data_IF_576164469498
#
_entry.id   IF_576164469498
#
_cell.length_a   1.000
_cell.length_b   1.000
_cell.length_c   1.000
_cell.angle_alpha   90.00
_cell.angle_beta   90.00
_cell.angle_gamma   90.00
#
_symmetry.space_group_name_H-M   'P 1'
#
loop_
_entity.id
_entity.type
_entity.pdbx_description
1 polymer ?
#
# COMPACT_ATOMS: atom_id res chain seq x y z
N UNK A 1 -89.47 -17.73 -20.07
CA UNK A 1 -89.11 -16.12 -20.18
C UNK A 1 -87.78 -16.38 -19.20
N UNK A 2 -86.64 -16.54 -19.66
CA UNK A 2 -85.39 -16.97 -18.95
C UNK A 2 -84.42 -15.53 -19.30
N UNK A 3 -84.23 -14.78 -18.18
CA UNK A 3 -83.23 -13.80 -18.17
C UNK A 3 -81.88 -14.29 -17.91
N UNK A 4 -81.27 -14.01 -19.32
CA UNK A 4 -79.14 -14.21 -19.31
C UNK A 4 -78.75 -13.10 -18.81
N UNK A 5 -78.25 -13.41 -17.50
CA UNK A 5 -77.26 -12.31 -16.92
C UNK A 5 -76.04 -11.87 -17.95
N UNK A 6 -75.71 -10.41 -17.82
CA UNK A 6 -74.54 -10.84 -18.88
C UNK A 6 -73.81 -10.01 -17.65
N UNK A 7 -72.53 -10.85 -17.52
CA UNK A 7 -71.55 -10.69 -16.82
C UNK A 7 -70.28 -10.20 -17.44
N UNK A 8 -70.30 -8.18 -17.18
CA UNK A 8 -68.86 -7.66 -17.63
C UNK A 8 -67.79 -7.68 -16.31
N UNK A 9 -66.72 -8.48 -17.23
CA UNK A 9 -65.27 -8.64 -16.09
C UNK A 9 -64.33 -7.45 -16.55
N UNK A 10 -63.90 -6.88 -15.61
CA UNK A 10 -63.76 -5.38 -15.57
C UNK A 10 -61.81 -5.85 -15.39
N UNK A 11 -61.37 -5.87 -15.82
CA UNK A 11 -60.21 -5.78 -15.61
C UNK A 11 -58.55 -5.05 -15.45
N UNK A 12 -59.26 -4.82 -14.11
CA UNK A 12 -58.42 -3.52 -13.58
C UNK A 12 -56.82 -3.82 -13.47
N UNK A 13 -56.21 -2.81 -14.45
CA UNK A 13 -54.68 -2.99 -14.70
C UNK A 13 -54.34 -1.84 -13.93
N UNK A 14 -53.43 -2.51 -12.33
CA UNK A 14 -53.08 -1.54 -11.74
C UNK A 14 -51.37 -1.24 -12.20
N UNK A 15 -51.29 -0.08 -13.01
CA UNK A 15 -49.77 0.29 -13.56
C UNK A 15 -49.50 1.26 -12.43
N UNK A 16 -48.67 -0.36 -11.99
CA UNK A 16 -47.71 0.66 -10.82
C UNK A 16 -46.84 1.83 -11.23
N UNK A 17 -46.57 3.41 -10.99
CA UNK A 17 -45.92 3.71 -11.48
C UNK A 17 -44.25 4.11 -10.66
N UNK A 18 -43.47 3.33 -10.90
CA UNK A 18 -41.95 3.38 -9.99
C UNK A 18 -41.86 4.93 -9.89
N UNK A 19 -42.03 5.71 -9.88
CA UNK A 19 -41.17 6.92 -9.20
C UNK A 19 -39.46 6.84 -9.11
N UNK A 20 -38.41 6.51 -10.18
CA UNK A 20 -37.27 7.18 -9.95
C UNK A 20 -37.21 8.38 -9.17
N UNK A 21 -36.91 8.17 -7.50
CA UNK A 21 -36.04 9.33 -7.19
C UNK A 21 -34.85 8.61 -7.46
N UNK A 22 -33.94 9.80 -8.12
CA UNK A 22 -32.75 9.22 -8.61
C UNK A 22 -31.81 9.64 -7.13
N UNK A 23 -31.16 8.45 -6.72
CA UNK A 23 -30.25 8.43 -5.19
C UNK A 23 -29.53 8.65 -6.16
N UNK A 24 -29.08 9.96 -5.35
CA UNK A 24 -27.94 10.79 -5.51
C UNK A 24 -26.89 10.09 -5.49
N UNK A 25 -26.03 9.40 -6.51
CA UNK A 25 -25.17 8.36 -5.76
C UNK A 25 -24.14 8.92 -4.59
N UNK A 26 -23.86 8.21 -4.40
CA UNK A 26 -22.78 8.34 -2.97
C UNK A 26 -21.17 8.66 -3.55
N UNK A 27 -20.81 9.95 -2.88
CA UNK A 27 -19.15 10.21 -4.03
C UNK A 27 -18.78 8.88 -4.05
N UNK A 28 -17.87 8.81 -5.18
CA UNK A 28 -17.42 7.15 -5.02
C UNK A 28 -16.28 7.21 -4.54
N UNK A 29 -16.04 6.24 -3.37
CA UNK A 29 -14.94 6.06 -3.16
C UNK A 29 -13.96 5.27 -3.78
N UNK A 30 -13.17 5.53 -4.51
CA UNK A 30 -11.85 4.93 -5.56
C UNK A 30 -11.20 3.91 -4.62
N UNK A 31 -10.89 3.97 -3.33
CA UNK A 31 -10.22 2.72 -3.14
C UNK A 31 -11.27 1.53 -2.43
N UNK A 32 -12.98 1.62 -2.38
CA UNK A 32 -13.78 0.50 -2.12
C UNK A 32 -14.18 0.34 -3.97
N UNK A 33 -14.18 0.71 -4.91
CA UNK A 33 -14.27 0.48 -6.07
C UNK A 33 -13.34 -0.33 -6.59
N UNK A 34 -11.60 0.14 -6.70
CA UNK A 34 -10.72 -0.84 -6.47
C UNK A 34 -10.55 -2.19 -5.91
N UNK A 35 -11.07 -2.14 -5.17
CA UNK A 35 -11.06 -3.46 -3.73
C UNK A 35 -11.82 -4.28 -4.36
N UNK A 36 -13.55 -4.33 -4.99
CA UNK A 36 -14.33 -4.47 -5.75
C UNK A 36 -13.99 -5.19 -7.15
N UNK A 37 -13.36 -4.27 -7.73
CA UNK A 37 -12.74 -4.96 -8.72
C UNK A 37 -11.56 -5.69 -8.90
N UNK A 38 -11.11 -5.59 -7.77
CA UNK A 38 -9.49 -6.96 -7.64
C UNK A 38 -10.65 -8.37 -7.04
N UNK A 39 -11.45 -8.16 -5.84
CA UNK A 39 -11.99 -9.19 -5.41
C UNK A 39 -13.42 -9.85 -6.72
N UNK A 40 -13.57 -9.02 -7.73
CA UNK A 40 -14.18 -9.76 -8.93
C UNK A 40 -13.27 -10.41 -9.70
N UNK A 41 -11.99 -9.80 -9.85
CA UNK A 41 -11.24 -10.38 -10.60
C UNK A 41 -10.64 -11.85 -10.27
N UNK A 42 -10.52 -11.83 -9.08
CA UNK A 42 -10.06 -12.93 -8.01
C UNK A 42 -10.88 -14.21 -8.10
N UNK A 43 -12.14 -13.69 -7.85
CA UNK A 43 -13.18 -14.75 -8.52
C UNK A 43 -13.48 -15.25 -9.82
N UNK A 44 -13.20 -14.61 -10.50
CA UNK A 44 -13.22 -14.82 -12.57
C UNK A 44 -11.76 -16.10 -12.41
N UNK A 45 -10.59 -15.44 -12.13
CA UNK A 45 -9.28 -15.41 -12.28
C UNK A 45 -8.84 -16.76 -11.39
N UNK A 46 -9.14 -16.73 -10.10
CA UNK A 46 -8.22 -17.16 -9.11
C UNK A 46 -7.04 -16.60 -8.41
N UNK A 47 -6.79 -15.24 -9.32
CA UNK A 47 -5.61 -14.79 -8.65
C UNK A 47 -6.02 -14.20 -6.83
N UNK A 48 -5.46 -14.59 -6.30
CA UNK A 48 -5.69 -13.42 -5.09
C UNK A 48 -5.84 -12.10 -5.24
N UNK A 49 -6.69 -11.25 -4.41
CA UNK A 49 -7.13 -10.23 -4.96
C UNK A 49 -5.44 -9.42 -4.07
N UNK A 50 -5.14 -9.39 -2.91
CA UNK A 50 -3.99 -9.11 -2.55
C UNK A 50 -2.90 -8.66 -3.35
N UNK A 51 -2.47 -9.38 -4.18
CA UNK A 51 -1.43 -9.39 -5.36
C UNK A 51 -2.03 -8.23 -6.38
N UNK A 52 -2.82 -8.69 -6.93
CA UNK A 52 -3.71 -7.62 -7.97
C UNK A 52 -3.48 -6.23 -7.17
N UNK A 53 -4.19 -6.15 -6.08
CA UNK A 53 -3.89 -5.03 -5.37
C UNK A 53 -2.26 -4.37 -5.36
N UNK A 54 -1.55 -5.21 -5.28
CA UNK A 54 -0.22 -5.29 -4.72
C UNK A 54 0.36 -4.77 -6.45
N UNK A 55 0.22 -5.59 -7.09
CA UNK A 55 0.73 -4.78 -8.87
C UNK A 55 0.43 -3.58 -8.98
N UNK A 56 -1.15 -3.41 -8.66
CA UNK A 56 -1.48 -1.78 -8.89
C UNK A 56 -0.68 -0.54 -8.05
N UNK A 57 -0.80 -0.91 -6.93
CA UNK A 57 0.24 -0.23 -5.73
C UNK A 57 1.46 -0.04 -6.54
N UNK A 58 2.06 -1.18 -6.59
CA UNK A 58 3.31 -1.38 -7.08
C UNK A 58 3.49 -0.02 -8.06
N UNK A 59 3.28 -0.34 -9.37
CA UNK A 59 3.00 0.65 -10.43
C UNK A 59 2.22 2.06 -10.32
N UNK A 60 1.41 2.47 -9.50
CA UNK A 60 1.21 3.69 -8.83
C UNK A 60 2.87 4.31 -8.81
N UNK A 61 3.30 3.45 -7.39
CA UNK A 61 4.62 3.80 -6.91
C UNK A 61 5.79 4.32 -8.03
N UNK A 62 5.88 3.31 -8.61
CA UNK A 62 6.95 3.54 -10.26
C UNK A 62 6.42 4.89 -11.15
N UNK A 63 5.15 5.38 -11.08
CA UNK A 63 4.67 6.00 -11.90
C UNK A 63 5.12 7.64 -11.53
N UNK A 64 4.81 7.79 -9.51
CA UNK A 64 5.08 8.58 -8.97
C UNK A 64 6.53 9.26 -9.16
N UNK A 65 8.01 7.79 -9.33
CA UNK A 65 8.98 8.55 -9.02
C UNK A 65 9.68 8.35 -10.02
N UNK A 66 9.01 8.03 -11.31
CA UNK A 66 9.36 7.90 -12.64
C UNK A 66 8.14 9.19 -14.01
N UNK A 67 8.46 9.83 -13.99
CA UNK A 67 8.07 11.25 -14.66
C UNK A 67 7.60 10.73 -16.16
N UNK A 68 8.53 10.21 -16.69
CA UNK A 68 8.44 9.39 -18.32
C UNK A 68 7.42 8.72 -18.24
N UNK A 69 6.45 8.36 -17.35
CA UNK A 69 5.59 7.48 -17.67
C UNK A 69 3.87 7.80 -17.77
N UNK A 70 3.26 8.01 -18.85
CA UNK A 70 2.31 8.30 -18.80
C UNK A 70 1.20 8.37 -17.55
N UNK A 71 0.59 9.33 -17.61
CA UNK A 71 -0.69 9.91 -16.82
C UNK A 71 -1.44 8.74 -16.71
N UNK A 72 -2.23 8.78 -15.49
CA UNK A 72 -3.25 8.03 -14.70
C UNK A 72 -4.43 8.53 -15.66
N UNK A 73 -5.32 7.19 -15.78
CA UNK A 73 -6.39 7.90 -16.50
C UNK A 73 -7.60 7.14 -16.09
N UNK A 74 -7.28 6.22 -15.38
CA UNK A 74 -8.18 5.23 -14.61
C UNK A 74 -8.36 4.87 -13.38
N UNK A 75 -8.86 4.13 -12.67
CA UNK A 75 -9.14 3.52 -11.47
C UNK A 75 -8.02 2.73 -11.15
N UNK A 76 -7.08 2.43 -12.14
CA UNK A 76 -5.46 1.12 -11.76
C UNK A 76 -4.88 1.56 -12.67
N UNK A 77 -3.61 1.63 -12.34
CA UNK A 77 -2.52 2.35 -12.78
C UNK A 77 -1.13 1.54 -13.22
N UNK A 78 -2.07 -0.06 -13.17
CA UNK A 78 -1.15 -1.03 -14.31
C UNK A 78 -1.20 -0.89 -15.77
N UNK A 79 0.09 -1.04 -16.20
CA UNK A 79 0.47 -0.35 -17.64
C UNK A 79 0.97 -1.74 -18.55
N UNK A 80 0.04 -2.00 -19.39
CA UNK A 80 0.90 -3.28 -20.40
C UNK A 80 1.59 -2.62 -21.36
N UNK A 81 2.75 -2.72 -21.66
CA UNK A 81 3.42 -1.92 -23.07
C UNK A 81 2.54 -2.69 -24.61
N UNK A 82 2.34 -1.78 -25.12
CA UNK A 82 1.99 -1.89 -26.41
C UNK A 82 1.87 -3.32 -27.14
N UNK A 83 3.31 -3.74 -27.30
CA UNK A 83 3.97 -5.23 -28.14
C UNK A 83 3.87 -6.46 -26.94
N UNK A 84 3.52 -6.25 -25.64
CA UNK A 84 3.01 -7.40 -24.82
C UNK A 84 1.52 -7.28 -24.84
N UNK A 85 0.84 -6.93 -25.36
CA UNK A 85 -1.04 -5.82 -25.23
C UNK A 85 -1.43 -6.66 -26.77
N UNK A 86 -0.33 -5.93 -27.72
CA UNK A 86 -0.88 -7.02 -29.03
C UNK A 86 -0.16 -7.71 -29.41
N UNK A 87 0.82 -7.98 -29.20
CA UNK A 87 1.93 -9.52 -29.41
C UNK A 87 3.07 -8.86 -30.28
N UNK A 88 4.29 -9.53 -29.73
CA UNK A 88 5.09 -9.03 -30.25
C UNK A 88 5.86 -8.37 -31.69
N UNK A 89 4.64 -9.61 -32.71
CA UNK A 89 5.11 -9.14 -33.76
C UNK A 89 4.24 -7.88 -34.68
N UNK A 90 2.89 -7.96 -34.02
CA UNK A 90 1.74 -7.45 -34.35
C UNK A 90 2.45 -6.45 -35.15
N UNK A 91 1.86 -5.85 -36.28
CA UNK A 91 2.03 -4.67 -36.77
C UNK A 91 1.49 -3.40 -36.39
N UNK A 92 0.03 -3.57 -35.92
CA UNK A 92 -0.65 -2.58 -34.98
C UNK A 92 -0.08 -2.70 -33.18
N UNK A 93 0.73 -1.74 -33.32
CA UNK A 93 0.86 -1.37 -32.22
C UNK A 93 -0.57 -1.39 -30.82
N UNK A 94 -1.32 -0.53 -31.44
CA UNK A 94 -2.46 -0.08 -30.58
C UNK A 94 -3.67 -1.33 -30.97
N UNK A 95 -3.98 -2.08 -31.58
CA UNK A 95 -5.06 -3.05 -31.83
C UNK A 95 -5.43 -3.50 -30.90
N UNK A 96 -6.94 -3.25 -30.65
CA UNK A 96 -7.92 -3.53 -29.94
C UNK A 96 -8.74 -4.77 -30.26
N UNK A 97 -8.16 -5.36 -31.68
CA UNK A 97 -9.20 -6.42 -31.63
C UNK A 97 -8.84 -7.71 -31.01
N UNK A 98 -9.76 -8.28 -30.63
CA UNK A 98 -9.40 -8.97 -29.56
C UNK A 98 -9.16 -10.77 -30.36
N UNK A 99 -9.39 -11.20 -31.59
CA UNK A 99 -9.19 -12.28 -32.24
C UNK A 99 -7.91 -11.66 -32.87
N UNK A 100 -7.34 -10.38 -33.41
CA UNK A 100 -5.89 -9.89 -33.86
C UNK A 100 -5.16 -10.20 -32.65
N UNK A 101 -5.30 -9.66 -31.78
CA UNK A 101 -4.29 -9.62 -30.77
C UNK A 101 -4.10 -10.99 -30.08
N UNK A 102 -5.21 -12.05 -30.12
CA UNK A 102 -4.53 -13.61 -30.04
C UNK A 102 -3.86 -14.17 -31.03
N UNK A 103 -4.24 -13.48 -32.04
CA UNK A 103 -3.75 -14.53 -33.18
C UNK A 103 -1.79 -14.22 -33.16
N UNK A 104 -1.70 -12.98 -32.75
CA UNK A 104 0.24 -12.55 -32.64
C UNK A 104 0.58 -12.60 -31.28
N UNK A 105 -0.20 -13.79 -30.18
CA UNK A 105 0.26 -14.04 -28.86
C UNK A 105 -0.03 -12.83 -27.98
N UNK A 106 -0.60 -11.92 -28.19
CA UNK A 106 -0.73 -10.76 -27.33
C UNK A 106 -1.51 -11.04 -26.16
N UNK A 107 -1.48 -10.07 -25.10
CA UNK A 107 -2.15 -10.51 -23.52
C UNK A 107 -3.61 -9.63 -23.68
N UNK A 108 -4.13 -8.82 -24.48
CA UNK A 108 -5.00 -8.28 -24.15
C UNK A 108 -6.24 -8.95 -24.46
N UNK A 109 -7.32 -8.69 -23.58
CA UNK A 109 -8.89 -9.48 -23.40
C UNK A 109 -9.38 -8.56 -23.29
N UNK A 110 -10.66 -8.90 -24.16
CA UNK A 110 -11.93 -8.01 -23.97
C UNK A 110 -12.70 -8.54 -22.64
N UNK A 111 -12.74 -8.01 -21.66
CA UNK A 111 -12.94 -8.74 -20.50
C UNK A 111 -14.40 -7.38 -20.08
N UNK A 112 -15.19 -6.46 -20.07
CA UNK A 112 -16.42 -6.25 -20.09
C UNK A 112 -17.37 -6.69 -21.32
N UNK A 113 -16.55 -7.45 -22.44
CA UNK A 113 -17.71 -7.79 -23.29
C UNK A 113 -18.28 -6.46 -24.27
N UNK A 114 -17.42 -5.78 -24.77
CA UNK A 114 -17.99 -4.45 -25.46
C UNK A 114 -17.28 -4.69 -27.12
N UNK A 115 -16.66 -5.99 -27.47
CA UNK A 115 -15.88 -6.75 -28.32
C UNK A 115 -14.32 -5.49 -28.69
N UNK A 116 -13.93 -5.29 -27.38
CA UNK A 116 -13.22 -4.79 -27.59
C UNK A 116 -11.89 -5.68 -26.68
N UNK A 117 -10.26 -5.30 -26.88
CA UNK A 117 -9.39 -5.41 -26.14
C UNK A 117 -8.67 -4.00 -25.86
N UNK A 118 -9.20 -2.85 -24.57
CA UNK A 118 -8.79 -1.90 -24.53
C UNK A 118 -7.70 -1.57 -23.53
N UNK A 119 -6.57 -1.23 -23.93
CA UNK A 119 -5.53 -1.12 -22.40
C UNK A 119 -5.81 -0.10 -21.92
N UNK A 120 -7.28 1.53 -22.42
CA UNK A 120 -7.33 2.16 -21.48
C UNK A 120 -8.66 2.00 -20.74
N UNK A 121 -9.42 0.60 -20.73
CA UNK A 121 -10.43 0.06 -19.65
C UNK A 121 -9.63 -0.90 -18.96
N UNK A 122 -9.83 -0.63 -17.47
CA UNK A 122 -8.71 -0.77 -16.11
C UNK A 122 -9.79 -2.43 -16.11
N UNK A 123 -10.67 -2.42 -16.57
CA UNK A 123 -11.26 -4.43 -16.45
C UNK A 123 -10.54 -4.91 -17.35
N UNK A 124 -10.44 -4.86 -18.66
CA UNK A 124 -9.49 -5.48 -20.07
C UNK A 124 -8.35 -5.47 -19.35
N UNK A 125 -7.36 -4.66 -18.90
CA UNK A 125 -5.90 -4.90 -18.79
C UNK A 125 -5.65 -5.43 -17.17
N UNK A 126 -6.91 -5.28 -16.01
CA UNK A 126 -6.74 -6.42 -14.59
C UNK A 126 -7.19 -8.23 -15.28
N UNK A 127 -8.33 -7.89 -16.18
CA UNK A 127 -8.45 -9.19 -15.97
C UNK A 127 -6.92 -9.96 -17.30
N UNK A 128 -6.55 -9.28 -18.32
CA UNK A 128 -5.35 -9.39 -19.15
C UNK A 128 -4.12 -9.59 -18.03
N UNK A 129 -4.28 -9.11 -17.11
CA UNK A 129 -2.99 -9.39 -16.76
C UNK A 129 -3.03 -10.49 -15.56
N UNK A 130 -4.54 -10.62 -14.76
CA UNK A 130 -4.70 -11.36 -13.72
C UNK A 130 -4.83 -13.01 -14.58
N UNK A 131 -5.23 -12.71 -15.86
CA UNK A 131 -4.99 -14.28 -16.71
C UNK A 131 -3.55 -14.43 -17.00
N UNK A 132 -2.86 -13.85 -17.41
CA UNK A 132 -1.49 -13.77 -17.26
C UNK A 132 -0.90 -14.63 -16.21
N UNK A 133 -1.30 -13.99 -14.99
CA UNK A 133 -0.71 -14.79 -13.72
C UNK A 133 -1.10 -16.18 -13.70
N UNK A 134 -2.14 -15.86 -13.87
CA UNK A 134 -2.67 -17.52 -14.08
C UNK A 134 -2.46 -19.03 -14.74
N UNK A 135 -2.15 -18.09 -15.53
CA UNK A 135 -1.17 -19.14 -16.55
C UNK A 135 -0.28 -20.10 -15.88
N UNK A 136 0.73 -19.49 -14.93
CA UNK A 136 1.77 -19.83 -14.18
C UNK A 136 1.32 -20.95 -12.46
N UNK A 137 -0.55 -20.53 -12.33
CA UNK A 137 -0.60 -21.34 -11.21
C UNK A 137 -1.37 -20.05 -10.51
N UNK A 138 -1.65 -20.59 -9.16
CA UNK A 138 -2.54 -19.48 -7.84
C UNK A 138 -1.98 -19.79 -6.59
N UNK A 139 -0.59 -20.98 -6.65
CA UNK A 139 0.06 -20.71 -5.28
C UNK A 139 0.88 -19.40 -5.34
N UNK A 140 1.85 -18.80 -3.94
CA UNK A 140 2.72 -18.12 -3.93
C UNK A 140 3.76 -18.12 -4.49
N UNK A 141 4.36 -19.11 -4.84
CA UNK A 141 5.41 -19.45 -6.03
C UNK A 141 5.10 -19.42 -7.24
N UNK A 142 4.37 -19.83 -7.98
CA UNK A 142 3.60 -19.62 -9.16
C UNK A 142 3.72 -18.24 -9.50
N UNK A 143 2.83 -17.61 -8.48
CA UNK A 143 2.47 -15.97 -8.85
C UNK A 143 4.14 -15.61 -9.08
N UNK A 144 4.62 -15.60 -8.16
CA UNK A 144 6.06 -14.56 -8.18
C UNK A 144 7.01 -15.26 -9.12
N UNK A 145 7.06 -16.54 -10.13
CA UNK A 145 7.33 -16.86 -11.34
C UNK A 145 7.03 -16.21 -12.62
N UNK A 146 5.73 -16.09 -12.13
CA UNK A 146 4.59 -14.88 -13.33
C UNK A 146 5.26 -13.47 -12.90
N UNK A 147 5.32 -13.13 -12.22
CA UNK A 147 6.12 -11.67 -11.92
C UNK A 147 7.55 -11.99 -12.13
N UNK A 148 8.28 -12.31 -11.90
CA UNK A 148 9.44 -12.47 -12.45
C UNK A 148 9.58 -12.26 -14.08
N UNK A 149 8.66 -13.64 -14.54
CA UNK A 149 8.55 -13.52 -15.73
C UNK A 149 8.54 -11.68 -16.38
N UNK A 150 7.42 -11.41 -16.33
CA UNK A 150 6.51 -9.90 -16.54
C UNK A 150 7.92 -8.90 -16.38
N UNK A 151 8.34 -8.57 -14.85
CA UNK A 151 8.95 -7.57 -14.75
C UNK A 151 10.39 -7.37 -14.76
N UNK A 152 11.31 -8.81 -14.69
CA UNK A 152 11.93 -9.43 -14.76
C UNK A 152 12.91 -8.71 -13.92
N UNK A 153 12.92 -8.06 -12.99
CA UNK A 153 13.36 -7.73 -11.76
C UNK A 153 13.29 -8.39 -10.18
N UNK A 154 14.27 -8.94 -9.71
CA UNK A 154 13.81 -9.64 -8.15
C UNK A 154 13.07 -8.91 -7.16
N UNK A 155 13.77 -7.78 -7.31
CA UNK A 155 13.50 -6.65 -5.67
C UNK A 155 11.61 -6.21 -6.43
N UNK A 156 11.59 -6.28 -7.74
CA UNK A 156 10.07 -6.30 -8.14
C UNK A 156 9.45 -6.91 -7.89
N UNK A 157 9.54 -8.22 -7.92
CA UNK A 157 8.86 -9.37 -7.10
C UNK A 157 8.68 -9.78 -5.85
N UNK A 158 9.63 -8.93 -5.01
CA UNK A 158 9.52 -8.82 -3.86
C UNK A 158 9.18 -8.21 -3.16
N UNK A 159 9.15 -6.61 -3.53
CA UNK A 159 8.25 -5.81 -3.15
C UNK A 159 7.10 -5.83 -3.06
N UNK A 160 6.40 -6.52 -4.38
CA UNK A 160 5.03 -6.66 -5.07
C UNK A 160 4.43 -7.94 -4.30
N UNK A 161 5.49 -8.88 -3.32
CA UNK A 161 5.02 -9.93 -2.42
C UNK A 161 5.37 -9.46 -1.49
N UNK A 162 5.59 -8.50 -0.78
CA UNK A 162 5.72 -7.84 0.40
C UNK A 162 3.90 -6.97 0.86
N UNK A 163 3.97 -6.59 -0.20
CA UNK A 163 2.59 -5.53 -0.25
C UNK A 163 1.20 -6.36 -0.45
N UNK A 164 1.14 -7.21 -1.08
CA UNK A 164 0.32 -8.69 -1.08
C UNK A 164 0.00 -9.08 0.28
N UNK A 165 1.37 -9.21 0.95
CA UNK A 165 0.82 -9.64 2.33
C UNK A 165 0.73 -8.93 3.41
N UNK A 166 1.12 -7.63 3.39
CA UNK A 166 0.13 -6.12 3.90
C UNK A 166 -1.32 -6.29 4.21
N UNK A 167 -1.75 -6.50 2.57
CA UNK A 167 -3.34 -6.45 1.99
C UNK A 167 -3.69 -7.84 2.28
N UNK A 168 -3.53 -8.74 2.35
CA UNK A 168 -3.95 -9.48 2.84
C UNK A 168 -3.93 -9.96 4.12
N UNK A 169 -2.81 -9.50 5.15
CA UNK A 169 -3.46 -9.37 6.79
C UNK A 169 -4.21 -7.91 7.10
N UNK A 170 -4.23 -7.14 6.31
CA UNK A 170 -4.91 -5.68 6.60
C UNK A 170 -6.67 -6.18 6.65
N UNK A 171 -6.64 -6.71 5.09
CA UNK A 171 -7.92 -7.13 4.47
C UNK A 171 -8.57 -5.30 4.02
N UNK A 172 -7.69 -4.51 3.63
CA UNK A 172 -8.57 -3.10 3.22
C UNK A 172 -7.24 -2.51 2.32
N UNK A 173 -7.56 -1.56 1.63
CA UNK A 173 -6.32 -0.73 0.86
C UNK A 173 -5.87 0.36 1.56
N UNK A 174 -6.88 1.32 2.50
CA UNK A 174 -6.89 2.47 2.74
C UNK A 174 -5.41 2.20 4.24
N UNK A 175 -4.44 2.02 4.13
CA UNK A 175 -3.53 1.87 4.87
C UNK A 175 -2.07 3.00 4.61
N UNK A 176 -2.38 4.36 5.03
CA UNK A 176 -1.84 5.56 4.74
C UNK A 176 -1.36 6.57 6.40
N UNK A 177 -1.73 5.85 7.14
CA UNK A 177 -1.51 6.07 8.69
C UNK A 177 -0.04 5.89 8.63
N UNK A 178 1.12 7.29 9.39
CA UNK A 178 2.78 6.97 10.20
C UNK A 178 2.33 7.28 11.09
N UNK A 179 3.24 7.02 12.25
CA UNK A 179 3.87 7.18 13.03
C UNK A 179 5.24 7.71 13.55
N UNK A 180 5.46 8.55 14.76
CA UNK A 180 6.68 8.72 14.88
C UNK A 180 7.52 7.69 15.99
N UNK A 181 9.36 7.50 15.12
CA UNK A 181 9.20 6.35 16.15
C UNK A 181 9.48 6.19 17.10
N UNK A 182 9.42 7.01 18.02
CA UNK A 182 9.86 7.29 19.49
C UNK A 182 8.46 7.26 19.89
N UNK A 183 7.80 6.97 21.01
CA UNK A 183 6.78 7.12 21.68
C UNK A 183 6.78 8.73 22.50
N UNK A 184 5.97 9.78 22.20
CA UNK A 184 6.35 10.70 22.25
C UNK A 184 6.53 11.35 23.55
N UNK A 185 6.22 10.22 25.10
CA UNK A 185 6.08 10.80 26.23
C UNK A 185 7.89 10.71 26.96
N UNK A 186 8.26 10.04 26.14
CA UNK A 186 9.81 9.60 26.19
C UNK A 186 10.68 10.97 25.93
N UNK A 187 12.13 10.84 26.78
CA UNK A 187 12.86 11.58 26.58
C UNK A 187 13.61 11.63 25.32
N UNK A 188 13.51 12.28 23.97
CA UNK A 188 14.40 12.60 22.90
C UNK A 188 14.81 13.53 22.25
N UNK A 189 15.75 13.53 21.32
CA UNK A 189 16.68 14.45 20.47
C UNK A 189 17.06 14.10 18.70
N UNK A 190 16.63 15.23 18.45
CA UNK A 190 17.01 14.92 17.17
C UNK A 190 17.47 15.99 16.33
N UNK A 191 18.33 15.92 15.29
CA UNK A 191 18.40 17.46 14.44
C UNK A 191 18.45 17.09 13.09
N UNK A 192 18.46 17.33 11.96
CA UNK A 192 18.60 17.51 10.51
C UNK A 192 20.44 16.73 10.48
N UNK A 193 20.80 15.57 10.51
CA UNK A 193 22.06 15.33 10.30
C UNK A 193 22.57 14.73 8.62
N UNK A 194 21.36 14.65 7.88
CA UNK A 194 21.52 14.09 6.53
C UNK A 194 23.12 14.91 5.77
N UNK A 195 23.74 14.21 5.23
CA UNK A 195 25.24 14.56 4.88
C UNK A 195 26.07 14.41 5.29
N UNK A 196 26.21 14.50 6.59
CA UNK A 196 26.83 14.40 7.74
C UNK A 196 28.09 13.74 7.73
N UNK A 197 29.45 14.26 8.09
CA UNK A 197 30.61 13.09 7.77
C UNK A 197 30.66 11.70 8.63
N UNK A 198 30.15 10.20 7.92
CA UNK A 198 30.59 9.51 8.86
C UNK A 198 31.91 8.98 8.49
N UNK A 199 32.95 9.58 9.26
CA UNK A 199 34.25 8.79 8.92
C UNK A 199 35.06 9.28 10.34
N UNK A 200 35.74 8.71 10.83
CA UNK A 200 37.40 8.32 11.73
C UNK A 200 37.85 8.23 9.60
N UNK A 201 38.22 9.17 8.75
CA UNK A 201 39.00 9.70 7.71
C UNK A 201 38.08 8.64 6.34
N UNK A 202 37.04 8.69 6.60
CA UNK A 202 36.45 8.14 4.50
C UNK A 202 35.42 9.26 4.39
N UNK A 203 34.91 9.24 3.40
CA UNK A 203 33.94 10.13 2.43
C UNK A 203 32.61 9.50 2.51
N UNK A 204 32.45 8.61 3.86
CA UNK A 204 30.91 8.26 3.71
C UNK A 204 29.96 9.61 4.68
N UNK A 205 29.26 9.37 3.98
CA UNK A 205 27.79 10.68 4.35
C UNK A 205 26.71 10.25 5.07
N UNK A 206 26.21 10.46 6.17
CA UNK A 206 25.35 9.74 6.77
C UNK A 206 23.33 10.09 6.38
N UNK A 207 23.26 9.36 5.54
CA UNK A 207 22.21 8.30 5.09
C UNK A 207 20.90 8.52 5.58
N UNK A 208 20.49 9.24 7.29
CA UNK A 208 19.72 9.03 8.25
C UNK A 208 19.91 9.87 8.60
N UNK A 209 18.81 9.97 10.43
CA UNK A 209 18.63 10.86 11.28
C UNK A 209 18.89 10.16 12.35
N UNK A 210 19.57 10.43 13.15
CA UNK A 210 19.96 9.56 14.02
C UNK A 210 19.07 10.79 15.49
N UNK A 211 18.26 9.59 16.69
CA UNK A 211 17.47 10.26 17.26
C UNK A 211 17.60 9.73 18.84
N UNK A 212 18.45 10.54 19.32
CA UNK A 212 18.97 10.45 20.40
C UNK A 212 17.67 10.02 21.89
N UNK A 213 17.84 9.37 22.42
CA UNK A 213 16.85 8.66 23.02
C UNK A 213 17.32 8.18 24.17
N UNK A 214 16.96 7.61 25.62
CA UNK A 214 17.43 6.83 26.93
C UNK A 214 17.40 5.36 26.15
N UNK A 215 18.41 4.74 26.80
CA UNK A 215 18.60 3.06 26.02
C UNK A 215 17.43 2.38 27.21
N UNK A 216 17.12 1.32 26.28
CA UNK A 216 15.80 0.53 26.34
C UNK A 216 14.26 1.67 26.04
N UNK A 217 14.67 2.66 25.43
CA UNK A 217 13.47 3.08 24.85
C UNK A 217 12.67 2.79 23.68
N UNK A 218 11.36 2.42 23.75
CA UNK A 218 10.77 1.33 22.73
C UNK A 218 11.00 1.96 21.27
N UNK A 219 11.22 1.41 20.27
CA UNK A 219 11.22 1.73 18.59
C UNK A 219 10.09 1.65 18.27
N UNK A 220 9.11 2.03 17.63
CA UNK A 220 8.24 1.86 17.34
C UNK A 220 8.17 1.88 15.42
N UNK A 221 7.36 1.24 14.87
CA UNK A 221 7.11 1.05 13.22
C UNK A 221 6.46 2.39 12.77
N UNK A 222 7.12 3.04 11.67
CA UNK A 222 6.75 4.65 11.33
C UNK A 222 5.16 4.15 10.05
N UNK A 223 4.84 2.96 9.56
CA UNK A 223 4.37 2.40 8.70
C UNK A 223 3.78 0.91 8.80
N UNK A 224 2.46 1.02 7.86
CA UNK A 224 2.05 -0.18 7.91
C UNK A 224 3.14 -0.59 6.70
N UNK A 225 3.96 -2.09 6.98
CA UNK A 225 4.86 -2.55 6.68
C UNK A 225 5.34 -4.03 6.62
N UNK A 226 5.60 -4.63 5.74
CA UNK A 226 6.75 -5.73 5.99
C UNK A 226 8.20 -6.06 6.67
N UNK A 227 8.05 -6.59 7.36
CA UNK A 227 9.38 -6.60 8.30
C UNK A 227 10.49 -7.58 7.30
N UNK A 228 10.86 -7.18 6.31
CA UNK A 228 12.01 -7.65 5.20
C UNK A 228 13.46 -8.25 5.75
N UNK A 229 14.02 -7.42 6.50
CA UNK A 229 14.68 -7.85 7.53
C UNK A 229 15.36 -7.74 8.71
N UNK A 230 15.54 -8.46 9.62
CA UNK A 230 16.29 -8.68 10.99
C UNK A 230 17.57 -9.44 11.22
N UNK A 231 18.76 -8.44 11.42
CA UNK A 231 20.15 -8.70 12.30
C UNK A 231 20.90 -8.30 12.42
N UNK A 232 21.80 -8.80 12.66
CA UNK A 232 23.07 -8.26 12.79
C UNK A 232 23.99 -7.33 11.82
N UNK A 233 24.28 -5.96 11.87
CA UNK A 233 25.34 -5.43 10.89
C UNK A 233 26.58 -4.24 11.43
N UNK A 234 27.37 -5.23 10.53
CA UNK A 234 28.71 -4.09 11.36
C UNK A 234 28.52 -2.97 11.82
N UNK A 235 28.18 -2.19 11.14
CA UNK A 235 27.81 -0.78 11.31
C UNK A 235 26.79 -0.49 12.06
N UNK A 236 25.89 -0.82 11.54
CA UNK A 236 24.38 -0.62 12.10
C UNK A 236 24.00 -1.44 13.51
N UNK A 237 24.77 -2.07 13.96
CA UNK A 237 24.21 -3.56 15.19
C UNK A 237 23.00 -3.90 15.00
N UNK A 238 22.06 -4.01 16.10
CA UNK A 238 20.80 -4.71 15.93
C UNK A 238 20.46 -3.85 14.99
N UNK A 239 19.55 -4.71 14.02
CA UNK A 239 18.55 -3.30 12.88
C UNK A 239 17.79 -4.29 12.05
N UNK A 240 16.68 -3.14 12.40
CA UNK A 240 15.30 -3.67 11.57
C UNK A 240 14.83 -3.17 10.24
N UNK A 241 14.66 -3.51 9.23
CA UNK A 241 14.16 -3.69 7.81
C UNK A 241 12.48 -3.65 7.62
N UNK A 242 11.57 -2.29 7.99
CA UNK A 242 10.45 -2.39 7.24
C UNK A 242 10.34 -1.54 6.01
N UNK A 243 9.34 -2.79 4.75
CA UNK A 243 9.22 -2.19 3.51
C UNK A 243 7.55 -2.12 3.59
N UNK A 244 7.06 -1.07 3.05
CA UNK A 244 6.06 -0.18 3.12
C UNK A 244 5.24 -0.16 1.81
N UNK A 245 4.27 0.31 1.30
CA UNK A 245 3.21 -0.31 0.14
C UNK A 245 3.41 1.18 -0.70
N UNK A 246 4.79 1.84 -0.55
CA UNK A 246 5.05 3.07 -1.30
C UNK A 246 6.85 3.05 -1.46
N UNK A 247 7.26 1.66 -1.80
CA UNK A 247 8.55 1.25 -2.00
C UNK A 247 9.53 2.31 -1.40
N UNK A 248 9.20 2.38 -0.19
CA UNK A 248 10.25 2.57 0.70
C UNK A 248 10.70 1.54 2.15
N UNK A 249 11.96 1.89 2.13
CA UNK A 249 11.99 0.82 3.10
C UNK A 249 12.50 1.65 4.21
N UNK A 250 12.17 1.70 5.29
CA UNK A 250 11.94 2.30 6.91
C UNK A 250 13.22 1.08 7.50
N UNK A 251 14.61 2.23 7.46
CA UNK A 251 15.97 1.55 8.36
C UNK A 251 15.93 1.65 10.07
N UNK A 252 15.97 0.56 10.98
CA UNK A 252 15.91 1.05 12.07
C UNK A 252 17.34 0.80 12.98
N UNK A 253 18.48 1.13 13.20
CA UNK A 253 19.63 0.84 13.96
C UNK A 253 19.72 0.83 14.77
N UNK A 254 20.84 0.24 15.44
CA UNK A 254 21.38 0.82 16.74
C UNK A 254 20.31 0.47 17.72
N UNK A 255 19.43 -1.02 17.54
CA UNK A 255 18.61 -1.16 18.41
C UNK A 255 19.28 -2.13 19.64
N UNK A 256 19.17 -2.32 20.82
CA UNK A 256 19.76 -3.30 21.87
C UNK A 256 19.16 -4.39 22.10
N UNK A 257 17.89 -4.77 21.26
CA UNK A 257 17.70 -6.11 21.17
C UNK A 257 16.20 -5.72 20.88
N UNK A 258 15.75 -6.95 19.95
CA UNK A 258 14.35 -6.36 19.29
C UNK A 258 12.98 -7.47 20.13
N UNK A 259 11.79 -6.56 19.64
CA UNK A 259 10.69 -7.23 20.68
C UNK A 259 10.28 -8.50 20.48
N UNK A 260 10.31 -9.48 21.18
CA UNK A 260 10.42 -11.15 21.20
C UNK A 260 9.28 -11.52 19.90
N UNK A 261 8.39 -10.37 20.17
CA UNK A 261 6.95 -10.87 19.32
C UNK A 261 7.03 -10.84 17.72
N UNK A 262 8.05 -10.45 17.12
CA UNK A 262 8.31 -9.98 16.22
C UNK A 262 9.48 -10.35 15.63
N UNK A 263 9.48 -11.31 14.42
CA UNK A 263 10.25 -11.77 13.40
C UNK A 263 10.26 -11.30 12.24
N UNK A 264 11.26 -11.60 11.07
CA UNK A 264 11.25 -11.20 9.82
C UNK A 264 10.10 -12.10 9.15
N UNK A 265 9.83 -11.50 8.14
CA UNK A 265 8.25 -11.87 7.63
C UNK A 265 6.83 -11.75 8.40
N UNK A 266 6.75 -11.04 9.20
CA UNK A 266 6.35 -10.12 9.83
C UNK A 266 5.18 -8.62 9.25
N UNK A 267 4.16 -9.02 9.46
CA UNK A 267 3.81 -7.62 8.92
C UNK A 267 2.98 -6.51 10.15
N UNK A 268 3.54 -5.35 10.11
CA UNK A 268 3.26 -4.58 11.18
C UNK A 268 2.64 -3.61 10.75
N UNK A 269 1.59 -2.39 12.02
CA UNK A 269 0.94 -1.78 11.96
C UNK A 269 1.94 -0.16 12.06
N UNK A 270 1.77 1.08 11.94
CA UNK A 270 2.35 2.07 12.26
C UNK A 270 1.85 2.18 13.95
N UNK A 271 3.37 2.24 14.89
CA UNK A 271 2.98 2.35 16.53
C UNK A 271 3.32 0.83 17.31
N UNK A 272 3.31 -0.38 16.01
CA UNK A 272 3.54 -1.34 16.76
C UNK A 272 5.46 -1.55 17.30
N UNK A 273 5.79 -2.25 18.36
CA UNK A 273 6.55 -2.07 19.07
C UNK A 273 7.93 -3.01 18.19
N UNK A 274 9.00 -2.68 16.97
CA UNK A 274 10.03 -3.24 16.97
C UNK A 274 11.41 -3.87 17.34
N UNK A 275 11.61 -3.43 18.71
CA UNK A 275 12.32 -3.21 19.77
C UNK A 275 12.57 -1.90 20.62
N UNK A 276 13.90 -1.92 21.22
CA UNK A 276 14.31 -0.85 21.81
C UNK A 276 15.36 -0.12 21.71
N UNK A 277 15.76 1.28 21.48
CA UNK A 277 17.18 1.82 21.49
C UNK A 277 18.38 1.39 22.36
N UNK A 278 19.38 1.62 21.80
CA UNK A 278 20.71 1.02 22.13
C UNK A 278 21.70 1.99 21.92
N UNK A 279 23.11 1.17 22.29
CA UNK A 279 24.51 1.17 21.00
C UNK A 279 24.37 0.59 20.41
N UNK A 280 24.36 -0.41 20.08
CA UNK A 280 24.60 -1.48 19.22
C UNK A 280 25.61 -1.29 17.83
N UNK A 281 26.57 -1.73 17.17
CA UNK A 281 27.23 -1.33 16.16
C UNK A 281 28.83 -1.43 16.50
N UNK A 282 28.99 -1.11 15.13
CA UNK A 282 30.80 -0.88 15.10
C UNK A 282 31.93 -2.03 15.30
N UNK A 283 31.13 -3.32 15.16
CA UNK A 283 32.02 -4.02 15.59
C UNK A 283 31.59 -5.84 15.08
N UNK A 284 31.99 -6.62 15.69
CA UNK A 284 31.02 -8.03 15.35
C UNK A 284 30.00 -8.31 16.18
N UNK A 285 28.98 -9.16 16.18
CA UNK A 285 28.01 -9.11 16.75
C UNK A 285 27.76 -9.12 18.40
N UNK A 286 26.92 -8.25 18.86
CA UNK A 286 27.09 -8.06 20.29
C UNK A 286 27.68 -7.02 20.49
N UNK A 287 29.01 -6.35 20.19
CA UNK A 287 29.31 -4.84 20.17
C UNK A 287 28.06 -3.79 20.53
N UNK A 288 28.30 -3.06 21.55
CA UNK A 288 27.82 -1.98 22.22
C UNK A 288 28.60 -1.03 23.18
N UNK A 289 27.82 -0.04 23.11
CA UNK A 289 28.51 1.43 23.90
C UNK A 289 29.47 2.30 23.60
N UNK A 290 30.12 1.68 21.98
CA UNK A 290 30.92 2.65 21.58
C UNK A 290 30.40 3.90 21.09
N UNK A 291 29.16 4.25 21.50
CA UNK A 291 28.86 5.82 21.09
C UNK A 291 27.27 5.65 21.66
N UNK A 292 27.36 7.13 22.12
CA UNK A 292 25.66 7.72 23.21
C UNK A 292 24.61 6.52 22.12
N UNK A 293 23.41 5.89 23.38
CA UNK A 293 22.06 6.09 23.10
C UNK A 293 21.42 6.10 21.71
N UNK A 294 21.42 5.81 20.75
CA UNK A 294 20.27 6.36 19.98
C UNK A 294 19.38 5.95 18.82
N UNK A 295 18.30 5.77 18.27
CA UNK A 295 18.05 5.00 17.28
C UNK A 295 18.79 6.10 15.71
N UNK A 296 19.22 5.07 14.89
CA UNK A 296 19.46 5.45 13.92
C UNK A 296 18.18 5.18 13.11
N UNK A 297 17.85 6.19 12.19
CA UNK A 297 16.86 5.97 11.35
C UNK A 297 17.24 6.21 9.99
N UNK A 298 17.05 5.79 8.75
CA UNK A 298 17.25 5.84 7.74
C UNK A 298 16.01 5.28 6.58
N UNK A 299 15.84 6.57 5.17
CA UNK A 299 14.56 6.06 4.48
C UNK A 299 15.70 5.65 3.29
N UNK A 300 15.26 4.56 2.61
CA UNK A 300 15.56 4.16 1.23
C UNK A 300 14.27 4.28 -0.07
N UNK A 301 14.29 4.28 -1.10
CA UNK A 301 13.15 4.33 -1.64
C UNK A 301 13.75 3.98 -2.84
N UNK A 302 12.78 2.36 -3.33
CA UNK A 302 12.74 2.17 -4.95
C UNK A 302 12.21 1.94 -6.32
N UNK A 303 13.10 2.68 -6.95
CA UNK A 303 12.36 3.93 -8.25
C UNK A 303 11.97 2.90 -9.41
N UNK A 304 12.40 1.36 -9.32
CA UNK A 304 11.94 0.22 -10.42
C UNK A 304 13.29 -0.53 -11.03
N UNK A 305 14.13 0.33 -10.55
CA UNK A 305 15.86 0.33 -11.24
C UNK A 305 16.56 0.34 -10.05
N UNK A 306 16.69 1.62 -9.11
CA UNK A 306 17.75 1.48 -8.22
C UNK A 306 16.89 1.73 -7.13
N UNK A 307 17.49 1.51 -5.88
CA UNK A 307 17.06 2.39 -4.52
C UNK A 307 18.04 3.66 -4.08
N UNK A 308 17.88 5.04 -3.32
CA UNK A 308 18.63 5.64 -3.49
C UNK A 308 18.03 5.84 -1.70
N UNK A 309 18.97 6.46 -1.00
CA UNK A 309 18.34 7.27 0.00
C UNK A 309 17.69 8.56 0.24
N UNK A 310 16.71 8.74 0.93
CA UNK A 310 16.01 10.05 1.30
C UNK A 310 16.43 10.32 2.78
N UNK A 311 16.16 11.67 2.65
CA UNK A 311 16.34 12.34 3.88
C UNK A 311 15.01 12.17 4.28
N UNK A 312 15.54 11.06 6.03
CA UNK A 312 14.21 11.14 6.71
C UNK A 312 13.39 12.44 7.49
N UNK A 313 14.69 13.32 7.67
CA UNK A 313 14.45 14.52 8.76
C UNK A 313 12.98 15.08 8.47
N UNK A 314 12.27 15.38 7.19
CA UNK A 314 11.12 16.30 7.03
C UNK A 314 10.40 15.95 7.24
N UNK A 315 9.81 13.87 6.99
CA UNK A 315 9.38 12.60 7.68
C UNK A 315 8.66 12.95 8.64
N UNK A 316 9.83 12.63 9.16
CA UNK A 316 10.26 12.87 11.09
C UNK A 316 9.68 13.64 12.07
N UNK A 317 9.93 14.90 11.21
CA UNK A 317 9.11 16.52 11.70
C UNK A 317 7.29 16.13 11.29
N UNK A 318 7.07 15.74 9.93
CA UNK A 318 5.75 15.40 9.91
C UNK A 318 5.22 14.52 10.97
N UNK A 319 5.49 13.24 11.36
CA UNK A 319 4.98 12.43 11.94
C UNK A 319 4.81 12.80 13.31
N UNK A 320 5.83 13.43 13.96
CA UNK A 320 5.73 14.11 15.25
C UNK A 320 5.05 14.93 15.12
N UNK A 321 4.40 15.62 14.67
CA UNK A 321 3.52 16.80 14.51
C UNK A 321 1.84 15.92 14.53
N UNK A 322 2.06 15.18 13.61
CA UNK A 322 0.74 14.57 13.20
C UNK A 322 0.59 13.87 15.01
N UNK A 323 1.12 12.54 14.70
CA UNK A 323 1.43 11.90 16.26
C UNK A 323 0.64 12.32 17.67
N UNK A 324 1.63 13.82 17.91
CA UNK A 324 0.54 14.75 18.79
C UNK A 324 -0.41 15.28 18.66
N UNK A 325 -1.08 15.50 17.47
CA UNK A 325 -2.45 15.73 17.06
C UNK A 325 -3.34 14.58 17.09
N UNK A 326 -2.94 13.34 16.94
CA UNK A 326 -3.47 12.30 17.09
C UNK A 326 -3.55 11.86 18.78
N UNK A 327 -2.54 12.40 19.37
CA UNK A 327 -2.73 12.33 20.83
C UNK A 327 -3.73 13.26 21.48
N UNK A 328 -3.82 14.75 21.20
CA UNK A 328 -4.48 15.25 21.71
C UNK A 328 -6.21 15.12 21.59
N UNK A 329 -6.33 14.42 19.76
CA UNK A 329 -7.41 14.33 19.64
C UNK A 329 -8.42 12.90 20.42
N UNK A 330 -7.24 11.84 20.71
CA UNK A 330 -7.56 11.02 21.52
C UNK A 330 -8.36 11.47 23.06
N UNK A 331 -7.37 12.59 23.89
CA UNK A 331 -7.21 12.62 24.87
C UNK A 331 -8.70 13.52 25.34
N UNK A 332 -8.70 14.35 24.31
CA UNK A 332 -10.76 14.99 24.39
C UNK A 332 -11.38 13.79 24.01
N UNK A 333 -11.39 13.22 23.39
CA UNK A 333 -12.34 11.88 23.37
C UNK A 333 -12.72 11.48 24.05
N UNK A 334 -11.66 10.93 24.86
CA UNK A 334 -11.68 9.88 26.44
C UNK A 334 -12.56 11.16 27.63
N UNK A 335 -11.86 12.61 27.46
CA UNK A 335 -12.40 13.60 28.50
C UNK A 335 -14.03 13.52 27.91
N UNK A 336 -14.32 13.75 26.70
CA UNK A 336 -16.02 13.99 26.46
C UNK A 336 -16.62 12.95 26.67
N UNK A 337 -16.00 11.11 26.52
CA UNK A 337 -16.92 10.35 27.19
C UNK A 337 -16.82 10.23 28.52
N UNK A 338 -15.75 10.84 29.37
CA UNK A 338 -15.70 10.85 30.88
C UNK A 338 -16.75 11.44 31.35
N UNK A 339 -17.09 12.80 30.93
CA UNK A 339 -17.88 14.18 31.27
C UNK A 339 -19.32 14.04 30.85
N UNK A 340 -19.45 12.91 30.04
CA UNK A 340 -20.94 12.83 29.72
C UNK A 340 -21.67 14.73 28.97
N UNK A 341 -20.91 14.40 27.96
CA UNK A 341 -21.14 15.91 27.15
C UNK A 341 -21.42 15.79 25.99
N UNK A 342 -22.95 15.04 25.70
CA UNK A 342 -23.47 14.95 24.46
C UNK A 342 -23.71 16.34 24.23
N UNK A 343 -23.62 16.79 22.49
CA UNK A 343 -24.14 18.52 22.06
C UNK A 343 -25.77 18.18 22.40
N UNK A 344 -26.16 19.12 23.07
CA UNK A 344 -27.03 19.41 23.42
C UNK A 344 -27.82 19.56 21.21
N UNK A 345 -28.63 19.02 20.97
CA UNK A 345 -29.37 19.58 19.52
C UNK A 345 -29.68 20.83 19.47
N UNK A 346 -29.63 21.96 18.76
CA UNK A 346 -29.38 23.02 18.67
C UNK A 346 -31.08 22.62 18.32
N UNK A 347 -32.06 23.23 18.93
CA UNK A 347 -33.98 23.25 18.31
C UNK A 347 -33.50 24.32 17.89
N UNK A 348 -33.73 24.03 16.41
CA UNK A 348 -33.85 25.27 15.54
C UNK A 348 -35.35 26.19 16.20
N UNK A 349 -35.24 27.38 16.01
CA UNK A 349 -36.39 28.16 16.35
C UNK A 349 -36.84 28.23 15.38
N UNK A 350 -38.28 28.12 15.29
CA UNK A 350 -39.31 28.16 14.08
C UNK A 350 -39.46 30.03 13.98
N UNK A 351 -38.88 30.79 12.85
CA UNK A 351 -39.31 31.96 12.15
C UNK A 351 -40.95 32.28 11.92
#
# INVERSE_FOLDING_TARGET
MGKKMLTIWITLCIVLIVFHIPAKAAPSNPEKERLLLYQGMEAVTGIPWPYLAAVDQYERNLRRLNKDRPEEKGLIAIHILPHRWSGPFNPDPDDRVPASIRFFGGMGRDADGDGKADPENDMDVLYSFARYLAEFGRTRDDIRIGLWKYYRHPVAVDIITHMARIYETMGKLDLKENHFPIPLHYNYTYRSTWGDRRGWGGLRIHEGTDIFADYGTPVLSTCYGYVELMGWNRYGGWRIGIRDLYNNYHYYGHLNGFNKEIKQGDVVKPGTVLGYVGSSGYGPPGTAGKFPPHLHFGLYTFNGSTTYSVDPYPRLRAWERETRKQLKKQQNQKHKARTGWLPVPTQAVPR
#
